data_IF_653877413983
#
_entry.id   IF_653877413983
#
_cell.length_a   1.000
_cell.length_b   1.000
_cell.length_c   1.000
_cell.angle_alpha   90.00
_cell.angle_beta   90.00
_cell.angle_gamma   90.00
#
_symmetry.space_group_name_H-M   'P 1'
#
loop_
_entity.id
_entity.type
_entity.pdbx_description
1 polymer ?
#
# COMPACT_ATOMS: atom_id res chain seq x y z
N UNK A 1 -9.00 1.14 -26.66
CA UNK A 1 -9.86 1.64 -26.31
C UNK A 1 -9.48 2.48 -24.80
N UNK A 2 -10.28 4.00 -25.47
CA UNK A 2 -9.88 4.97 -23.88
C UNK A 2 -11.03 4.09 -22.79
N UNK A 3 -10.58 4.79 -21.78
CA UNK A 3 -11.61 4.14 -20.66
C UNK A 3 -12.24 5.19 -19.92
N UNK A 4 -13.63 4.89 -20.01
CA UNK A 4 -14.32 6.04 -19.44
C UNK A 4 -15.03 5.81 -18.09
N UNK A 5 -14.95 6.63 -16.99
CA UNK A 5 -15.51 6.59 -15.62
C UNK A 5 -16.74 7.50 -15.81
N UNK A 6 -17.56 7.19 -15.26
CA UNK A 6 -19.11 6.89 -15.53
C UNK A 6 -19.63 7.33 -13.42
N UNK A 7 -20.03 8.13 -13.21
CA UNK A 7 -20.97 8.35 -11.81
C UNK A 7 -23.33 8.46 -13.03
N UNK A 8 -23.51 7.03 -11.82
CA UNK A 8 -24.66 6.81 -12.85
C UNK A 8 -25.85 6.46 -11.43
N UNK A 9 -27.17 6.83 -11.77
CA UNK A 9 -28.12 6.64 -10.79
C UNK A 9 -29.01 5.07 -11.33
N UNK A 10 -29.22 4.29 -10.38
CA UNK A 10 -30.33 3.26 -10.65
C UNK A 10 -31.54 3.68 -10.53
N UNK A 11 -32.94 2.78 -10.62
CA UNK A 11 -33.61 3.00 -10.42
C UNK A 11 -34.53 3.60 -9.27
N UNK A 12 -33.90 2.84 -8.00
CA UNK A 12 -33.87 3.44 -6.75
C UNK A 12 -33.31 4.57 -6.41
N UNK A 13 -32.49 4.88 -7.24
CA UNK A 13 -31.83 6.83 -6.84
C UNK A 13 -30.67 6.63 -6.32
N UNK A 14 -30.11 5.13 -6.36
CA UNK A 14 -28.52 5.48 -5.36
C UNK A 14 -27.66 5.39 -6.61
N UNK A 15 -26.67 6.39 -6.18
CA UNK A 15 -25.52 6.74 -7.04
C UNK A 15 -24.76 5.27 -7.02
N UNK A 16 -24.33 5.17 -8.56
CA UNK A 16 -23.31 3.79 -8.94
C UNK A 16 -22.01 4.70 -9.55
N UNK A 17 -20.90 4.33 -9.32
CA UNK A 17 -19.97 4.62 -10.03
C UNK A 17 -19.19 3.51 -10.48
N UNK A 18 -18.73 3.29 -11.56
CA UNK A 18 -17.97 2.67 -12.33
C UNK A 18 -16.81 2.89 -13.35
N UNK A 19 -15.73 2.01 -14.14
CA UNK A 19 -15.39 2.42 -15.51
C UNK A 19 -15.55 1.27 -16.30
N UNK A 20 -15.64 1.70 -17.68
CA UNK A 20 -16.03 0.96 -18.88
C UNK A 20 -15.20 1.76 -19.65
N UNK A 21 -14.75 0.43 -20.84
CA UNK A 21 -13.37 0.74 -22.23
C UNK A 21 -15.11 0.92 -23.33
N UNK A 22 -14.99 1.90 -23.82
CA UNK A 22 -15.84 2.53 -24.77
C UNK A 22 -14.52 3.23 -26.18
N UNK A 23 -15.04 2.97 -27.28
CA UNK A 23 -14.10 4.15 -28.94
C UNK A 23 -14.57 5.41 -27.99
N UNK A 24 -15.62 6.30 -27.75
CA UNK A 24 -15.93 7.67 -27.45
C UNK A 24 -16.54 7.68 -26.42
N UNK A 25 -17.01 8.57 -25.94
CA UNK A 25 -17.79 9.44 -24.73
C UNK A 25 -19.64 8.72 -24.89
N UNK A 26 -19.82 9.04 -26.43
CA UNK A 26 -21.19 8.74 -26.47
C UNK A 26 -21.46 7.28 -26.57
N UNK A 27 -20.62 6.38 -27.06
CA UNK A 27 -20.47 4.96 -26.80
C UNK A 27 -20.35 4.51 -25.46
N UNK A 28 -19.72 5.20 -24.45
CA UNK A 28 -19.80 5.17 -23.05
C UNK A 28 -20.98 5.26 -22.80
N UNK A 29 -21.70 6.60 -22.77
CA UNK A 29 -22.99 6.69 -22.18
C UNK A 29 -24.30 5.43 -22.94
N UNK A 30 -24.09 5.21 -23.79
CA UNK A 30 -25.05 3.90 -24.43
C UNK A 30 -24.66 2.71 -23.61
N UNK A 31 -23.73 2.57 -23.40
CA UNK A 31 -23.40 1.52 -22.43
C UNK A 31 -23.82 1.11 -21.47
N UNK A 32 -23.95 2.21 -20.63
CA UNK A 32 -24.41 3.09 -19.25
C UNK A 32 -25.75 2.43 -18.93
N UNK A 33 -26.35 3.17 -20.28
CA UNK A 33 -28.03 2.58 -20.16
C UNK A 33 -28.26 1.72 -20.60
N UNK A 34 -27.37 0.82 -21.54
CA UNK A 34 -27.66 -0.58 -21.37
C UNK A 34 -27.48 -1.43 -19.91
N UNK A 35 -26.90 -1.21 -19.40
CA UNK A 35 -26.70 -1.54 -17.85
C UNK A 35 -27.93 -1.17 -16.66
N UNK A 36 -29.20 -0.30 -17.23
CA UNK A 36 -30.02 0.55 -16.94
C UNK A 36 -29.96 1.52 -16.06
N UNK A 37 -28.95 1.83 -16.42
CA UNK A 37 -28.59 3.51 -15.32
C UNK A 37 -28.44 4.26 -15.98
N UNK A 38 -29.00 5.58 -15.04
CA UNK A 38 -29.13 7.07 -15.84
C UNK A 38 -27.50 7.70 -15.58
N UNK A 39 -27.16 7.93 -16.77
CA UNK A 39 -25.79 8.63 -16.35
C UNK A 39 -25.71 9.97 -15.92
N UNK A 40 -25.12 10.53 -15.37
CA UNK A 40 -25.01 11.67 -14.27
C UNK A 40 -23.97 12.25 -14.98
N UNK A 41 -22.51 11.71 -15.04
CA UNK A 41 -21.09 12.23 -15.24
C UNK A 41 -20.70 11.14 -15.96
N UNK A 42 -20.09 11.38 -17.52
CA UNK A 42 -19.13 10.63 -17.83
C UNK A 42 -18.07 11.59 -18.58
N UNK A 43 -16.67 10.72 -18.11
CA UNK A 43 -15.14 11.53 -18.12
C UNK A 43 -14.59 10.57 -18.48
N UNK A 44 -13.59 11.05 -19.73
CA UNK A 44 -12.66 10.14 -19.95
C UNK A 44 -11.63 10.18 -19.11
N UNK A 45 -11.52 9.13 -18.63
CA UNK A 45 -10.21 8.32 -17.33
C UNK A 45 -8.45 8.39 -18.18
N UNK A 46 -8.29 9.43 -17.79
CA UNK A 46 -6.66 9.56 -18.11
C UNK A 46 -5.70 9.16 -17.18
N UNK A 47 -6.01 8.69 -15.91
CA UNK A 47 -5.14 8.15 -15.05
C UNK A 47 -5.67 7.40 -14.38
N UNK A 48 -6.18 5.60 -15.31
CA UNK A 48 -5.97 5.00 -14.26
C UNK A 48 -4.72 4.60 -13.09
N UNK A 49 -3.60 5.15 -13.63
CA UNK A 49 -2.18 5.12 -12.63
C UNK A 49 -1.80 5.67 -11.38
N UNK A 50 -2.85 6.49 -10.65
CA UNK A 50 -2.22 7.44 -10.01
C UNK A 50 -3.07 7.55 -8.29
N UNK A 51 -4.38 6.20 -8.32
CA UNK A 51 -5.09 5.58 -7.23
C UNK A 51 -4.91 4.36 -6.67
N UNK A 52 -4.91 3.54 -7.38
CA UNK A 52 -4.70 1.90 -7.41
C UNK A 52 -4.05 1.52 -6.28
N UNK A 53 -4.55 1.57 -4.87
CA UNK A 53 -3.83 0.99 -3.86
C UNK A 53 -3.65 -0.67 -4.38
N UNK A 54 -3.07 -1.61 -4.41
CA UNK A 54 -2.73 -2.90 -4.39
C UNK A 54 -1.79 -2.83 -3.52
N UNK A 55 -2.08 -4.14 -2.07
CA UNK A 55 -1.07 -4.45 -1.25
C UNK A 55 -0.21 -5.01 -1.53
N UNK A 56 1.22 -5.18 -1.49
CA UNK A 56 2.03 -6.48 -1.62
C UNK A 56 1.41 -7.80 -1.59
N UNK A 57 0.37 -8.19 -0.51
CA UNK A 57 0.16 -9.37 -0.37
C UNK A 57 -0.51 -10.19 -1.59
N UNK A 58 -0.91 -8.80 -1.84
CA UNK A 58 -2.34 -9.45 -3.20
C UNK A 58 -1.26 -9.70 -4.71
N UNK A 59 -0.24 -8.74 -4.65
CA UNK A 59 0.99 -9.12 -5.77
C UNK A 59 1.39 -10.91 -5.70
N UNK A 60 1.87 -10.63 -4.17
CA UNK A 60 2.87 -11.77 -3.86
C UNK A 60 1.64 -13.35 -4.72
N UNK A 61 0.34 -13.47 -3.59
CA UNK A 61 -0.46 -14.30 -4.02
C UNK A 61 -0.76 -14.48 -5.38
N UNK A 62 -1.06 -13.31 -6.04
CA UNK A 62 -1.14 -13.51 -7.68
C UNK A 62 -0.09 -14.13 -8.64
N UNK A 63 0.75 -13.52 -8.28
CA UNK A 63 2.24 -14.13 -8.41
C UNK A 63 2.34 -15.34 -9.00
N UNK A 64 2.01 -16.24 -7.47
CA UNK A 64 2.09 -17.14 -6.94
C UNK A 64 0.90 -18.23 -7.77
N UNK A 65 -0.01 -18.12 -7.86
CA UNK A 65 -1.46 -18.53 -8.95
C UNK A 65 -1.23 -18.15 -10.09
N UNK A 66 -0.44 -17.65 -10.12
CA UNK A 66 -0.09 -17.27 -12.01
C UNK A 66 1.03 -18.57 -12.30
N UNK A 67 2.34 -18.96 -11.31
CA UNK A 67 2.79 -19.47 -11.43
C UNK A 67 2.47 -20.92 -11.62
N UNK A 68 1.69 -21.28 -10.38
CA UNK A 68 0.96 -22.59 -10.07
C UNK A 68 0.64 -22.80 -11.81
N UNK A 69 -0.06 -21.81 -12.08
CA UNK A 69 -1.12 -22.14 -13.56
C UNK A 69 -0.53 -22.50 -14.23
N UNK A 70 1.08 -21.67 -14.43
CA UNK A 70 1.23 -21.99 -15.88
C UNK A 70 2.50 -23.14 -15.46
N UNK A 71 3.06 -23.24 -14.35
CA UNK A 71 3.94 -24.72 -14.42
C UNK A 71 2.51 -25.92 -14.84
N UNK A 72 1.23 -25.95 -14.32
CA UNK A 72 0.60 -26.51 -14.96
C UNK A 72 -0.06 -26.88 -16.53
N UNK A 73 0.96 -26.09 -17.24
CA UNK A 73 0.65 -25.74 -18.82
C UNK A 73 -0.47 -24.92 -19.39
N UNK A 74 -0.73 -24.40 -18.54
CA UNK A 74 -2.50 -23.55 -18.67
C UNK A 74 -2.25 -22.05 -19.47
N UNK A 75 -2.37 -22.16 -20.48
CA UNK A 75 -2.48 -20.63 -21.10
C UNK A 75 -2.29 -19.20 -20.40
N UNK A 76 -1.13 -18.93 -20.59
CA UNK A 76 -0.95 -17.41 -19.85
C UNK A 76 -2.53 -16.60 -20.03
N UNK A 77 -3.07 -16.37 -20.79
CA UNK A 77 -4.65 -15.95 -21.07
C UNK A 77 -5.83 -15.99 -20.13
N UNK A 78 -5.72 -17.44 -19.76
CA UNK A 78 -6.46 -18.08 -18.84
C UNK A 78 -6.08 -17.86 -17.92
N UNK A 79 -5.15 -18.55 -17.43
CA UNK A 79 -4.27 -18.36 -16.52
C UNK A 79 -4.52 -16.60 -15.30
N UNK A 80 -4.76 -16.04 -15.93
CA UNK A 80 -4.88 -14.74 -16.11
C UNK A 80 -6.43 -14.16 -15.64
N UNK A 81 -6.93 -14.98 -16.07
CA UNK A 81 -8.70 -14.89 -16.22
C UNK A 81 -9.07 -16.07 -14.84
N UNK A 82 -8.63 -17.13 -14.39
CA UNK A 82 -9.03 -18.02 -13.42
C UNK A 82 -8.25 -17.10 -12.20
N UNK A 83 -6.69 -16.34 -12.35
CA UNK A 83 -6.55 -15.64 -11.05
C UNK A 83 -7.15 -14.33 -10.42
N UNK A 84 -7.51 -13.77 -11.64
CA UNK A 84 -9.06 -12.54 -11.70
C UNK A 84 -10.16 -12.98 -10.85
N UNK A 85 -10.88 -14.41 -11.25
CA UNK A 85 -12.00 -14.48 -10.52
C UNK A 85 -11.37 -14.94 -9.02
N UNK A 86 -9.95 -15.55 -8.87
CA UNK A 86 -9.81 -15.69 -7.45
C UNK A 86 -9.93 -14.70 -6.65
N UNK A 87 -8.96 -13.80 -7.27
CA UNK A 87 -8.50 -12.40 -6.57
C UNK A 87 -9.88 -11.51 -6.23
N UNK A 88 -9.90 -11.04 -4.67
CA UNK A 88 -10.62 -9.90 -3.74
C UNK A 88 -10.66 -8.97 -4.40
N UNK A 89 -9.51 -8.25 -4.43
CA UNK A 89 -9.13 -6.63 -4.55
C UNK A 89 -9.82 -6.68 -6.22
N UNK A 90 -10.46 -5.72 -5.95
CA UNK A 90 -11.12 -5.05 -6.63
C UNK A 90 -10.29 -4.17 -8.28
N UNK A 91 -9.72 -3.76 -7.23
CA UNK A 91 -8.55 -3.08 -7.89
C UNK A 91 -7.56 -3.66 -9.05
N UNK A 92 -7.42 -4.64 -8.40
CA UNK A 92 -6.09 -5.84 -8.96
C UNK A 92 -7.17 -7.16 -10.24
N UNK A 93 -8.42 -7.26 -9.69
CA UNK A 93 -9.26 -8.17 -10.75
C UNK A 93 -9.49 -6.85 -12.10
N UNK A 94 -9.49 -5.70 -11.99
CA UNK A 94 -9.31 -4.70 -13.24
C UNK A 94 -8.45 -4.67 -13.84
N UNK A 95 -7.25 -4.58 -13.32
CA UNK A 95 -5.50 -4.68 -13.95
C UNK A 95 -5.54 -6.24 -14.16
N UNK A 96 -6.12 -7.07 -13.92
CA UNK A 96 -5.87 -8.73 -14.60
C UNK A 96 -6.79 -9.33 -15.55
N UNK A 97 -7.92 -8.33 -15.74
CA UNK A 97 -9.07 -8.34 -17.12
C UNK A 97 -8.60 -7.06 -18.16
N UNK A 98 -7.74 -6.15 -17.88
CA UNK A 98 -6.77 -5.10 -18.85
C UNK A 98 -5.63 -6.31 -19.40
N UNK A 99 -5.12 -6.61 -18.74
CA UNK A 99 -3.78 -7.52 -19.17
C UNK A 99 -4.20 -8.43 -20.14
N UNK A 100 -5.23 -9.48 -19.64
CA UNK A 100 -5.77 -10.39 -20.52
C UNK A 100 -6.63 -9.72 -21.32
N UNK A 101 -7.00 -8.64 -21.50
CA UNK A 101 -7.22 -7.90 -23.11
C UNK A 101 -6.41 -7.70 -23.96
N UNK A 102 -5.23 -7.09 -23.38
CA UNK A 102 -4.12 -6.54 -24.23
C UNK A 102 -3.66 -7.71 -24.80
N UNK A 103 -3.62 -9.11 -24.15
CA UNK A 103 -2.83 -10.08 -24.12
C UNK A 103 -4.08 -10.75 -26.19
N UNK A 104 -4.76 -10.69 -25.49
CA UNK A 104 -6.26 -11.53 -26.36
C UNK A 104 -5.94 -10.24 -27.66
N UNK A 105 -5.73 -9.05 -27.84
CA UNK A 105 -5.39 -7.82 -28.81
C UNK A 105 -3.97 -8.11 -29.11
N UNK A 106 -3.33 -9.58 -28.93
CA UNK A 106 -1.27 -10.16 -29.61
C UNK A 106 -0.73 -9.05 -28.97
N UNK A 107 -0.56 -7.81 -28.27
CA UNK A 107 0.58 -7.25 -27.16
C UNK A 107 0.87 -7.97 -26.26
N UNK A 108 2.15 -8.13 -25.63
CA UNK A 108 3.41 -8.83 -25.28
C UNK A 108 2.90 -8.32 -23.75
N UNK A 109 3.02 -9.28 -22.76
CA UNK A 109 2.48 -9.47 -21.51
C UNK A 109 3.43 -8.15 -20.69
N UNK A 110 4.82 -8.02 -20.60
CA UNK A 110 5.59 -7.35 -20.02
C UNK A 110 5.82 -5.49 -20.59
N UNK A 111 4.80 -5.77 -21.59
CA UNK A 111 4.65 -4.16 -22.43
C UNK A 111 2.85 -3.67 -21.48
N UNK A 112 2.47 -4.34 -21.56
CA UNK A 112 1.48 -4.81 -20.65
C UNK A 112 1.11 -4.14 -19.98
N UNK A 113 2.00 -4.69 -18.69
CA UNK A 113 2.09 -4.67 -17.36
C UNK A 113 3.20 -3.20 -16.86
N UNK A 114 4.03 -3.10 -17.45
CA UNK A 114 4.22 -1.21 -18.11
C UNK A 114 3.41 -0.12 -17.64
N UNK A 115 1.89 -0.46 -18.48
CA UNK A 115 1.16 0.35 -17.91
C UNK A 115 0.90 0.93 -16.50
N UNK A 116 1.32 0.10 -15.82
CA UNK A 116 0.79 -0.02 -14.38
C UNK A 116 2.28 0.36 -13.16
N UNK A 117 2.86 0.83 -13.21
CA UNK A 117 4.22 1.42 -12.39
C UNK A 117 4.19 1.06 -11.38
N UNK A 118 3.08 1.78 -10.27
CA UNK A 118 2.94 2.10 -9.37
C UNK A 118 2.35 0.10 -8.62
N UNK A 119 2.44 -0.36 -9.66
CA UNK A 119 2.13 -2.14 -8.97
C UNK A 119 3.24 -3.10 -9.59
N UNK A 120 3.64 -2.99 -10.42
CA UNK A 120 4.80 -3.74 -11.25
C UNK A 120 6.08 -3.18 -11.32
N UNK A 121 7.02 -3.31 -10.47
CA UNK A 121 8.73 -2.60 -10.11
C UNK A 121 8.97 -3.15 -11.54
N UNK A 122 10.04 -2.21 -12.12
CA UNK A 122 10.57 -2.05 -13.55
C UNK A 122 11.69 -3.92 -13.39
N UNK A 123 11.73 -4.07 -12.51
CA UNK A 123 12.33 -5.23 -12.18
C UNK A 123 11.74 -6.25 -12.77
N UNK A 124 10.20 -6.14 -11.56
CA UNK A 124 9.29 -7.37 -12.09
C UNK A 124 8.89 -7.35 -13.93
N UNK A 125 8.57 -6.32 -14.35
CA UNK A 125 8.39 -6.12 -15.71
C UNK A 125 9.20 -6.87 -16.67
N UNK A 126 10.55 -6.29 -16.38
CA UNK A 126 11.61 -6.59 -17.32
C UNK A 126 11.87 -8.07 -17.20
N UNK A 127 11.72 -9.04 -15.93
CA UNK A 127 11.96 -10.49 -15.76
C UNK A 127 10.76 -10.94 -16.88
N UNK A 128 9.67 -10.65 -16.48
CA UNK A 128 8.61 -11.05 -17.28
C UNK A 128 8.26 -10.50 -19.02
N UNK A 129 9.08 -9.52 -19.44
CA UNK A 129 9.65 -9.55 -20.89
C UNK A 129 10.42 -10.22 -21.21
N UNK A 130 11.63 -10.66 -20.26
CA UNK A 130 12.74 -11.65 -21.17
C UNK A 130 12.03 -13.41 -21.22
N UNK A 131 10.71 -13.52 -20.17
CA UNK A 131 10.03 -14.89 -20.17
C UNK A 131 9.32 -15.12 -21.11
N UNK A 132 8.71 -13.81 -21.04
CA UNK A 132 7.36 -14.04 -22.35
C UNK A 132 8.38 -13.83 -24.10
N UNK A 133 9.86 -13.24 -23.80
CA UNK A 133 10.32 -13.54 -25.37
C UNK A 133 11.21 -14.43 -25.59
N UNK A 134 10.98 -15.36 -24.74
CA UNK A 134 11.74 -16.82 -24.14
C UNK A 134 10.84 -18.15 -24.48
N UNK A 135 9.64 -17.68 -24.06
CA UNK A 135 8.33 -18.75 -24.35
C UNK A 135 8.72 -19.20 -22.83
N UNK A 136 9.21 -18.95 -21.73
CA UNK A 136 9.54 -19.30 -20.74
C UNK A 136 9.11 -18.61 -19.56
N UNK A 137 7.26 -18.41 -19.56
CA UNK A 137 6.44 -17.81 -18.68
C UNK A 137 6.64 -18.28 -17.28
N UNK A 138 6.26 -20.06 -17.47
CA UNK A 138 6.58 -20.49 -16.22
C UNK A 138 7.60 -20.59 -15.49
N UNK A 139 8.69 -20.65 -15.75
CA UNK A 139 10.06 -20.65 -14.91
C UNK A 139 10.34 -19.15 -14.55
N UNK A 140 9.54 -18.19 -15.06
CA UNK A 140 10.32 -17.04 -14.61
C UNK A 140 9.45 -16.49 -13.78
N UNK A 141 7.88 -16.50 -13.70
CA UNK A 141 7.03 -16.56 -12.49
C UNK A 141 7.12 -17.36 -11.81
N UNK A 142 7.62 -18.31 -11.61
CA UNK A 142 7.52 -19.36 -10.35
C UNK A 142 8.92 -18.94 -9.84
N UNK A 143 10.19 -18.19 -10.27
CA UNK A 143 11.43 -17.64 -9.89
C UNK A 143 10.88 -16.31 -9.30
N UNK A 144 9.63 -15.23 -9.86
CA UNK A 144 9.12 -14.12 -9.11
C UNK A 144 8.52 -14.44 -7.84
N UNK A 145 7.48 -15.49 -8.21
CA UNK A 145 7.03 -15.60 -6.79
C UNK A 145 7.84 -16.56 -5.49
N UNK A 146 8.65 -17.05 -5.93
CA UNK A 146 10.36 -17.50 -4.71
C UNK A 146 10.37 -15.96 -4.30
N UNK A 147 10.92 -15.13 -5.35
CA UNK A 147 11.64 -13.83 -4.42
C UNK A 147 10.46 -13.17 -4.02
N UNK A 148 9.36 -12.49 -4.32
CA UNK A 148 8.48 -12.09 -3.57
C UNK A 148 7.88 -12.56 -1.91
N UNK A 149 8.01 -14.17 -2.22
CA UNK A 149 7.91 -14.62 -0.98
C UNK A 149 8.52 -14.20 0.29
N UNK A 150 9.81 -14.96 -0.57
CA UNK A 150 11.22 -14.79 0.59
C UNK A 150 11.15 -12.98 0.85
N UNK A 151 10.82 -12.04 0.05
CA UNK A 151 10.87 -11.22 0.65
C UNK A 151 10.39 -10.38 1.52
N UNK A 152 8.37 -10.99 1.08
CA UNK A 152 7.54 -10.83 2.38
C UNK A 152 7.85 -11.35 3.32
N UNK A 153 8.83 -13.04 3.78
CA UNK A 153 9.00 -13.53 4.95
C UNK A 153 10.25 -13.02 5.61
N UNK A 154 10.88 -12.29 5.06
CA UNK A 154 12.29 -11.61 5.39
C UNK A 154 11.53 -10.21 6.32
N UNK A 155 10.40 -9.38 5.50
CA UNK A 155 10.37 -8.05 6.17
C UNK A 155 9.27 -9.04 7.22
N UNK A 156 8.63 -9.51 7.43
CA UNK A 156 7.89 -10.12 8.30
C UNK A 156 8.53 -10.68 9.32
N UNK A 157 9.70 -11.02 9.42
CA UNK A 157 10.59 -11.56 10.73
C UNK A 157 11.78 -10.67 11.37
N UNK A 158 11.74 -9.58 10.16
CA UNK A 158 11.91 -7.97 10.67
C UNK A 158 11.45 -7.31 11.62
N UNK A 159 9.87 -7.03 11.28
CA UNK A 159 8.96 -6.62 11.92
C UNK A 159 9.15 -7.22 12.97
N UNK A 160 8.62 -8.65 13.21
CA UNK A 160 8.79 -9.22 14.26
C UNK A 160 9.83 -8.98 15.24
N UNK A 161 11.04 -9.25 14.87
CA UNK A 161 11.93 -9.35 15.89
C UNK A 161 12.15 -7.97 16.35
N UNK A 162 11.39 -6.65 15.58
CA UNK A 162 11.89 -5.28 16.15
C UNK A 162 10.15 -5.15 17.23
N UNK A 163 9.23 -6.09 17.15
CA UNK A 163 8.24 -5.10 17.75
C UNK A 163 8.71 -5.27 19.35
N UNK A 164 9.18 -6.80 19.82
CA UNK A 164 9.63 -6.20 21.42
C UNK A 164 10.83 -5.16 21.88
N UNK A 165 11.88 -5.22 21.25
CA UNK A 165 12.44 -3.59 21.54
C UNK A 165 11.43 -2.27 21.64
N UNK A 166 10.62 -2.71 20.76
CA UNK A 166 9.69 -1.20 20.86
C UNK A 166 9.02 -1.72 21.83
N UNK A 167 8.52 -2.38 22.33
CA UNK A 167 7.43 -2.59 23.32
C UNK A 167 8.02 -2.09 24.91
N UNK A 168 9.58 -3.05 24.63
CA UNK A 168 10.19 -2.54 25.89
C UNK A 168 10.77 -1.11 26.02
N UNK A 169 11.09 -0.41 24.97
CA UNK A 169 11.27 0.79 24.74
C UNK A 169 10.26 1.54 25.30
N UNK A 170 8.59 1.59 24.93
CA UNK A 170 8.12 1.96 24.75
C UNK A 170 7.24 1.99 26.39
N UNK A 171 7.24 1.04 27.25
CA UNK A 171 7.21 0.86 28.75
C UNK A 171 8.32 1.49 29.30
N UNK A 172 9.51 1.57 29.11
CA UNK A 172 10.21 2.71 29.69
C UNK A 172 9.83 3.77 29.71
N UNK A 173 9.85 4.55 28.55
CA UNK A 173 9.54 5.69 28.16
C UNK A 173 8.51 6.11 29.43
N UNK A 174 6.67 5.39 29.31
CA UNK A 174 5.91 5.58 29.80
C UNK A 174 6.48 5.07 31.60
N UNK A 175 7.36 4.67 32.17
CA UNK A 175 8.18 4.08 33.17
C UNK A 175 8.96 5.63 34.20
N UNK A 176 9.39 6.01 33.13
CA UNK A 176 10.60 6.90 33.66
C UNK A 176 9.59 8.63 33.63
N UNK A 177 8.35 8.57 32.42
CA UNK A 177 8.21 10.03 32.29
C UNK A 177 6.84 9.82 33.90
N UNK A 178 6.26 8.61 34.14
CA UNK A 178 5.42 8.48 35.71
C UNK A 178 6.17 8.59 36.62
N UNK A 179 7.65 8.45 36.61
CA UNK A 179 8.64 8.89 38.05
C UNK A 179 8.76 10.17 37.90
N UNK A 180 9.10 11.09 36.86
CA UNK A 180 9.50 12.39 36.47
C UNK A 180 8.19 13.46 37.26
N UNK A 181 6.58 12.53 37.15
CA UNK A 181 6.00 13.74 36.76
C UNK A 181 5.36 13.28 38.21
N UNK A 182 5.47 12.15 38.58
CA UNK A 182 4.71 11.88 40.23
C UNK A 182 6.09 11.81 41.15
N UNK A 183 6.93 11.19 40.80
CA UNK A 183 7.88 10.95 42.44
C UNK A 183 8.86 11.54 42.77
N UNK A 184 9.39 12.29 41.65
CA UNK A 184 10.39 14.31 41.43
C UNK A 184 9.67 15.05 42.23
N UNK A 185 8.39 15.58 42.44
CA UNK A 185 7.84 16.34 42.81
C UNK A 185 8.02 16.08 44.58
N UNK A 186 7.15 15.25 44.70
CA UNK A 186 7.66 14.78 46.07
C UNK A 186 8.95 14.67 46.89
N UNK A 187 10.10 13.84 46.10
CA UNK A 187 11.46 14.16 46.49
C UNK A 187 12.13 15.66 46.70
N UNK A 188 11.58 16.68 45.92
CA UNK A 188 12.10 17.80 45.61
C UNK A 188 11.48 18.69 47.23
N UNK A 189 9.80 18.51 47.12
CA UNK A 189 9.16 18.97 49.12
C UNK A 189 9.87 19.15 49.56
N UNK A 190 10.57 17.19 50.09
CA UNK A 190 11.12 17.17 51.19
C UNK A 190 12.75 17.91 51.48
N UNK A 191 12.88 18.00 50.08
CA UNK A 191 14.33 18.50 50.47
C UNK A 191 14.15 20.24 50.64
N UNK A 192 13.31 20.85 50.14
CA UNK A 192 12.84 22.31 50.23
C UNK A 192 12.33 22.34 51.75
N UNK A 193 11.61 21.40 52.11
CA UNK A 193 11.12 21.28 53.95
C UNK A 193 12.59 21.15 54.79
N UNK A 194 13.83 20.31 54.51
CA UNK A 194 14.82 19.84 55.22
C UNK A 194 15.84 21.45 54.99
N UNK A 195 15.38 22.23 54.01
CA UNK A 195 16.79 23.42 54.06
C UNK A 195 17.82 23.52 53.29
N UNK A 196 18.01 22.14 52.38
CA UNK A 196 18.90 21.42 51.58
C UNK A 196 18.98 21.72 50.53
N UNK A 197 19.99 22.95 49.97
CA UNK A 197 20.55 22.92 48.47
C UNK A 197 20.36 21.39 47.84
N UNK A 198 19.35 21.87 46.05
CA UNK A 198 19.52 20.70 45.75
C UNK A 198 20.40 20.73 44.59
N UNK A 199 20.78 19.39 44.35
CA UNK A 199 22.17 18.92 43.59
C UNK A 199 22.03 19.46 42.10
N UNK A 200 23.12 19.62 41.33
CA UNK A 200 23.12 20.55 40.25
C UNK A 200 22.08 19.21 38.78
N UNK A 201 21.90 18.11 39.12
CA UNK A 201 21.30 16.96 38.14
C UNK A 201 19.98 17.03 38.47
N UNK A 202 19.32 17.53 39.92
CA UNK A 202 18.35 17.58 40.55
C UNK A 202 17.39 18.84 39.74
N UNK A 203 18.16 19.57 39.65
CA UNK A 203 17.84 21.19 38.81
C UNK A 203 17.77 20.73 37.41
N UNK A 204 18.45 20.31 36.93
CA UNK A 204 18.04 19.95 35.21
C UNK A 204 16.93 18.90 35.11
N UNK A 205 16.97 17.73 36.30
CA UNK A 205 15.70 16.94 36.00
C UNK A 205 14.68 17.50 36.29
N UNK A 206 14.63 18.41 36.97
CA UNK A 206 13.19 19.76 36.85
C UNK A 206 12.82 20.07 36.02
N UNK A 207 13.95 20.71 35.14
CA UNK A 207 13.69 21.95 33.84
C UNK A 207 13.41 20.92 32.89
N UNK A 208 13.39 19.56 32.93
CA UNK A 208 13.03 18.88 31.66
C UNK A 208 11.84 18.07 32.27
N UNK A 209 11.47 17.64 33.62
CA UNK A 209 9.95 17.85 33.82
C UNK A 209 8.78 18.67 33.37
N UNK A 210 9.21 20.18 34.12
CA UNK A 210 8.28 21.05 33.64
C UNK A 210 7.98 21.52 32.56
N UNK A 211 8.92 20.99 31.68
CA UNK A 211 8.44 20.85 30.06
C UNK A 211 8.41 19.98 29.42
N UNK A 212 8.06 18.86 30.47
CA UNK A 212 8.18 17.47 29.58
C UNK A 212 6.55 17.36 28.79
N UNK A 213 5.73 18.45 28.91
CA UNK A 213 4.59 18.59 27.88
C UNK A 213 4.92 19.04 26.60
N UNK A 214 5.41 19.78 26.39
CA UNK A 214 5.86 20.74 25.38
C UNK A 214 7.08 20.08 24.68
N UNK A 215 8.12 19.22 25.58
CA UNK A 215 9.44 18.53 24.72
C UNK A 215 8.04 17.42 24.52
N UNK A 216 7.29 16.57 24.68
CA UNK A 216 6.63 15.79 24.30
C UNK A 216 5.98 15.96 22.72
N UNK A 217 5.07 17.28 23.01
CA UNK A 217 4.49 17.74 21.82
C UNK A 217 5.45 17.78 20.38
N UNK A 218 6.29 18.58 20.54
CA UNK A 218 7.83 18.57 19.91
C UNK A 218 8.23 17.60 19.16
N UNK A 219 8.58 16.45 19.90
CA UNK A 219 8.70 15.10 19.08
C UNK A 219 7.68 14.42 18.36
N UNK A 220 6.70 14.37 18.98
CA UNK A 220 5.90 14.08 18.08
C UNK A 220 5.15 14.83 16.92
N UNK A 221 5.64 16.22 17.04
CA UNK A 221 5.32 16.90 15.82
C UNK A 221 6.51 16.98 14.42
N UNK A 222 7.64 16.79 15.17
CA UNK A 222 8.94 16.20 14.62
C UNK A 222 8.58 15.03 14.18
N UNK A 223 8.34 14.08 14.67
CA UNK A 223 8.16 12.68 14.22
C UNK A 223 6.71 12.15 12.94
N UNK A 224 5.83 13.21 12.96
CA UNK A 224 4.95 13.45 12.03
C UNK A 224 5.52 14.35 10.74
N UNK A 225 6.33 15.05 11.37
CA UNK A 225 6.95 15.97 10.36
C UNK A 225 8.00 15.11 9.09
N UNK A 226 8.91 14.07 9.93
CA UNK A 226 9.54 13.57 9.08
C UNK A 226 8.99 12.65 8.75
N UNK A 227 7.78 11.76 9.21
CA UNK A 227 7.32 10.84 8.29
C UNK A 227 6.42 11.18 6.95
N UNK A 228 5.96 12.57 7.22
CA UNK A 228 5.34 13.22 5.68
C UNK A 228 6.65 13.48 4.76
N UNK A 229 7.86 14.02 5.14
CA UNK A 229 8.88 14.32 4.46
C UNK A 229 9.48 12.93 3.72
N UNK A 230 9.40 12.32 4.60
CA UNK A 230 10.08 10.45 4.30
C UNK A 230 9.38 9.64 3.25
N UNK A 231 7.54 10.20 3.40
CA UNK A 231 6.57 9.51 2.78
C UNK A 231 6.89 10.46 1.35
N UNK A 232 7.02 11.74 1.23
CA UNK A 232 7.26 12.24 0.29
C UNK A 232 8.31 12.21 -0.58
N UNK A 233 9.15 12.10 -0.17
CA UNK A 233 10.62 11.46 -0.84
C UNK A 233 10.59 10.02 -1.20
N UNK A 234 9.97 9.26 -0.91
CA UNK A 234 9.70 6.95 -0.91
C UNK A 234 8.55 6.95 -1.91
N UNK A 235 8.33 8.56 -2.62
CA UNK A 235 7.17 8.08 -3.56
C UNK A 235 7.32 8.43 -4.87
N UNK A 236 8.78 8.91 -5.02
CA UNK A 236 9.43 8.87 -6.19
C UNK A 236 10.14 7.74 -7.08
#
# INVERSE_FOLDING_TARGET
MPSYSYTAINDAGIKKKGILSADSEREARKLVKDLKLTPLKISESKNLDKTLRIKNKDIVLMTRQLATLLEASTPIVDSIDITARQTKNKNLIQILYNLKEDLVQGKRLGNSMKKFPGIFSDTYVSMVSAGDSSGNLDTVFSKLADYLEESASIRQKVISALTYPLILIGFSFIVVISLLAFVLPQVIDQFIKAGAELPFITKFLIGISNNIIPILLVITFLSVGFYYVYKKYTKK
#
